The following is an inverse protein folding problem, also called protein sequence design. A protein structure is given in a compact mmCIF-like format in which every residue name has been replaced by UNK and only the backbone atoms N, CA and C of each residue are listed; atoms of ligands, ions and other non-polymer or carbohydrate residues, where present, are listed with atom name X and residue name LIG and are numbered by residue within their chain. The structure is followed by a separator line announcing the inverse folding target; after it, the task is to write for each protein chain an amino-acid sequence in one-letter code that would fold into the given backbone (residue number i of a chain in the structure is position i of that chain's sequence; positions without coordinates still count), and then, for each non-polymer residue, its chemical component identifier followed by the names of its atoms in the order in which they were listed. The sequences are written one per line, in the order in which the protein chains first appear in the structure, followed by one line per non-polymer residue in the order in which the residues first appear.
data_IF_803957839388
#
_entry.id   IF_803957839388
#
_cell.length_a   1.000
_cell.length_b   1.000
_cell.length_c   1.000
_cell.angle_alpha   90.00
_cell.angle_beta   90.00
_cell.angle_gamma   90.00
#
_symmetry.space_group_name_H-M   'P 1'
#
loop_
_entity.id
_entity.type
_entity.pdbx_description
1 polymer ?
#
# COMPACT_ATOMS: atom_id res chain seq x y z
N UNK A 1 15.88 19.18 30.42
CA UNK A 1 15.61 17.96 31.07
C UNK A 1 15.47 17.21 29.84
N UNK A 2 16.05 16.24 29.51
CA UNK A 2 16.13 15.61 28.15
C UNK A 2 15.05 14.69 28.01
N UNK A 3 13.71 14.74 26.93
CA UNK A 3 12.96 13.65 27.09
C UNK A 3 13.31 13.63 25.42
N UNK A 4 14.71 12.89 25.12
CA UNK A 4 15.14 11.87 24.12
C UNK A 4 14.13 10.90 24.36
N UNK A 5 13.73 10.22 23.14
CA UNK A 5 13.56 8.94 22.85
C UNK A 5 14.53 7.90 23.56
N UNK A 6 13.91 7.27 24.54
CA UNK A 6 15.15 5.60 25.00
C UNK A 6 15.85 5.21 23.59
N UNK A 7 16.83 4.89 23.67
CA UNK A 7 17.30 4.09 22.57
C UNK A 7 16.64 2.93 22.35
N UNK A 8 15.66 2.27 23.16
CA UNK A 8 14.95 1.15 22.93
C UNK A 8 13.88 0.72 21.96
N UNK A 9 13.31 2.62 21.99
CA UNK A 9 11.96 2.78 21.02
C UNK A 9 12.62 3.52 19.53
N UNK A 10 13.87 4.07 19.31
CA UNK A 10 14.23 4.27 18.58
C UNK A 10 14.49 2.99 17.60
N UNK A 11 14.88 2.00 18.83
CA UNK A 11 15.29 0.34 17.77
C UNK A 11 14.51 0.02 17.53
N UNK A 12 13.00 -0.04 17.88
CA UNK A 12 11.93 -0.71 17.91
C UNK A 12 11.62 0.05 16.37
N UNK A 13 11.41 1.18 16.33
CA UNK A 13 10.82 1.83 15.23
C UNK A 13 11.73 1.63 14.23
N UNK A 14 13.02 1.50 14.46
CA UNK A 14 14.16 1.50 12.86
C UNK A 14 13.54 -0.23 12.22
N UNK A 15 13.40 -1.01 13.56
CA UNK A 15 13.15 -2.77 13.30
C UNK A 15 12.02 -2.96 12.90
N UNK A 16 10.78 -2.27 13.25
CA UNK A 16 9.43 -2.49 12.01
C UNK A 16 9.67 -1.45 11.12
N UNK A 17 10.45 -0.12 10.61
CA UNK A 17 10.41 -0.08 9.53
C UNK A 17 11.66 -0.88 8.45
N UNK A 18 12.08 -1.40 9.13
CA UNK A 18 13.51 -2.71 8.30
C UNK A 18 12.84 -3.82 8.37
N UNK A 19 11.30 -4.62 8.73
CA UNK A 19 10.80 -5.18 8.53
C UNK A 19 9.93 -5.01 7.42
N UNK A 20 9.37 -3.91 7.29
CA UNK A 20 8.36 -2.82 6.32
C UNK A 20 9.26 -3.21 5.26
N UNK A 21 9.70 -2.53 5.04
CA UNK A 21 11.11 -1.83 4.01
C UNK A 21 11.31 -3.47 2.46
N UNK A 22 11.58 -4.71 3.19
CA UNK A 22 11.81 -5.51 2.35
C UNK A 22 10.41 -5.73 1.81
N UNK A 23 9.23 -6.26 2.61
CA UNK A 23 8.26 -6.48 2.13
C UNK A 23 7.87 -5.66 0.85
N UNK A 24 7.48 -4.48 1.23
CA UNK A 24 7.39 -3.15 0.41
C UNK A 24 8.02 -3.03 -0.90
N UNK A 25 9.68 -3.43 -0.52
CA UNK A 25 10.37 -3.20 -2.02
C UNK A 25 10.32 -4.16 -3.18
N UNK A 26 10.08 -5.90 -2.37
CA UNK A 26 9.36 -7.13 -2.99
C UNK A 26 8.76 -7.23 -3.82
N UNK A 27 7.47 -6.46 -3.03
CA UNK A 27 6.20 -5.91 -3.78
C UNK A 27 6.16 -5.12 -4.59
N UNK A 28 6.87 -3.88 -4.65
CA UNK A 28 7.12 -2.86 -5.86
C UNK A 28 7.89 -3.12 -6.76
N UNK A 29 8.94 -4.37 -6.62
CA UNK A 29 9.77 -4.95 -7.97
C UNK A 29 8.99 -5.50 -8.35
N UNK A 30 7.73 -6.94 -7.89
CA UNK A 30 6.97 -7.68 -8.91
C UNK A 30 5.82 -7.20 -9.41
N UNK A 31 5.51 -5.73 -8.89
CA UNK A 31 4.51 -4.58 -9.47
C UNK A 31 5.04 -4.67 -10.93
N UNK A 32 6.49 -4.16 -10.54
CA UNK A 32 7.36 -3.60 -11.81
C UNK A 32 7.26 -4.86 -12.99
N UNK A 33 7.33 -5.31 -12.56
CA UNK A 33 7.87 -6.59 -13.46
C UNK A 33 6.23 -7.17 -14.30
N UNK A 34 5.52 -7.19 -13.27
CA UNK A 34 4.08 -7.52 -13.63
C UNK A 34 3.76 -6.34 -14.93
N UNK A 35 3.91 -5.13 -14.27
CA UNK A 35 3.09 -3.68 -15.11
C UNK A 35 3.73 -3.69 -16.21
N UNK A 36 5.20 -4.49 -16.28
CA UNK A 36 6.28 -4.55 -17.65
C UNK A 36 5.77 -5.60 -18.52
N UNK A 37 4.84 -6.19 -18.76
CA UNK A 37 4.06 -7.17 -19.41
C UNK A 37 5.11 -8.66 -19.17
N UNK A 38 5.44 -8.62 -18.16
CA UNK A 38 6.05 -9.82 -17.82
C UNK A 38 4.63 -10.83 -17.94
N UNK A 39 4.94 -11.94 -17.95
CA UNK A 39 3.78 -13.48 -18.29
C UNK A 39 3.08 -13.69 -16.28
N UNK A 40 2.07 -13.03 -16.01
CA UNK A 40 1.35 -13.39 -14.95
C UNK A 40 0.26 -14.13 -15.28
N UNK A 41 0.00 -14.82 -14.06
CA UNK A 41 -1.72 -15.38 -13.91
C UNK A 41 -2.41 -14.44 -13.71
N UNK A 42 -3.80 -14.91 -13.75
CA UNK A 42 -5.07 -13.89 -13.48
C UNK A 42 -5.01 -14.24 -11.34
N UNK A 43 -4.44 -15.79 -11.08
CA UNK A 43 -4.33 -15.88 -9.52
C UNK A 43 -3.58 -14.61 -9.47
N UNK A 44 -2.72 -14.80 -9.60
CA UNK A 44 -1.05 -13.96 -8.85
C UNK A 44 -1.48 -12.43 -9.30
N UNK A 45 -2.19 -12.31 -9.98
CA UNK A 45 -2.63 -10.46 -10.01
C UNK A 45 -3.12 -10.12 -9.22
N UNK A 46 -4.47 -11.15 -8.70
CA UNK A 46 -5.65 -11.29 -7.42
C UNK A 46 -4.66 -10.95 -6.41
N UNK A 47 -3.41 -11.92 -6.14
CA UNK A 47 -2.57 -12.08 -5.10
C UNK A 47 -2.00 -11.02 -4.74
N UNK A 48 -1.53 -10.05 -6.10
CA UNK A 48 -0.81 -9.16 -6.17
C UNK A 48 -1.78 -7.95 -5.33
N UNK A 49 -2.74 -7.71 -6.18
CA UNK A 49 -3.76 -7.23 -5.44
C UNK A 49 -4.53 -6.48 -4.13
N UNK A 50 -4.56 -7.72 -3.50
CA UNK A 50 -4.90 -8.12 -2.50
C UNK A 50 -3.88 -7.73 -1.23
N UNK A 51 -2.47 -8.14 -1.61
CA UNK A 51 -1.11 -7.37 -1.30
C UNK A 51 -1.18 -5.59 -1.12
N UNK A 52 -1.22 -5.35 -2.29
CA UNK A 52 -1.64 -3.55 -2.58
C UNK A 52 -2.58 -3.35 -1.63
N UNK A 53 -3.52 -3.69 -1.94
CA UNK A 53 -4.59 -3.38 -0.71
C UNK A 53 -4.45 -3.34 0.85
N UNK A 54 -3.58 -4.42 1.38
CA UNK A 54 -3.48 -4.51 2.39
C UNK A 54 -2.08 -3.49 2.87
N UNK A 55 -1.35 -3.18 2.14
CA UNK A 55 -0.29 -1.97 2.47
C UNK A 55 -1.28 -0.76 2.30
N UNK A 56 -2.32 -0.84 1.69
CA UNK A 56 -3.07 0.69 1.43
C UNK A 56 -3.66 1.10 2.52
N UNK A 57 -4.20 -0.05 2.95
CA UNK A 57 -4.78 -0.14 4.05
C UNK A 57 -4.25 0.45 5.43
N UNK A 58 -2.83 -0.65 5.44
CA UNK A 58 -2.22 0.37 6.35
C UNK A 58 -1.23 1.67 6.32
N UNK A 59 -1.15 1.53 5.00
CA UNK A 59 -0.98 3.63 5.29
C UNK A 59 -2.35 4.16 5.59
N UNK A 60 -3.23 4.12 5.18
CA UNK A 60 -4.25 4.74 5.92
C UNK A 60 -4.72 4.48 7.01
N UNK A 61 -3.97 3.53 8.14
CA UNK A 61 -4.31 3.67 9.14
C UNK A 61 -3.61 4.29 9.99
N UNK A 62 -2.09 4.35 9.36
CA UNK A 62 -1.04 5.09 9.75
C UNK A 62 -1.50 6.58 9.58
N UNK A 63 -1.68 7.25 8.62
CA UNK A 63 -2.04 8.65 8.25
C UNK A 63 -3.41 8.84 9.38
N UNK A 64 -4.22 8.48 9.45
CA UNK A 64 -5.39 8.45 10.82
C UNK A 64 -4.72 8.23 12.03
N UNK A 65 -3.48 7.53 12.46
CA UNK A 65 -3.40 7.90 13.58
C UNK A 65 -2.57 9.14 13.57
N UNK A 66 -1.55 9.45 13.04
CA UNK A 66 -0.75 10.49 13.26
C UNK A 66 -1.99 11.93 12.89
N UNK A 67 -2.74 11.76 12.32
CA UNK A 67 -4.01 12.84 11.99
C UNK A 67 -4.28 12.80 13.45
N UNK A 68 -5.03 11.92 14.03
CA UNK A 68 -5.65 11.88 15.34
C UNK A 68 -4.83 12.43 16.22
N UNK A 69 -3.24 12.16 16.26
CA UNK A 69 -2.11 12.55 17.14
C UNK A 69 -1.91 13.98 17.08
N UNK A 70 -2.11 14.47 15.92
CA UNK A 70 -2.20 16.04 15.35
C UNK A 70 -2.96 16.92 16.29
N UNK A 71 -4.59 15.84 16.29
CA UNK A 71 -5.44 16.68 16.71
C UNK A 71 -5.39 17.00 18.28
N UNK A 72 -4.69 15.32 18.86
CA UNK A 72 -5.06 15.47 20.27
C UNK A 72 -3.96 16.94 21.13
N UNK A 73 -2.47 16.84 20.43
CA UNK A 73 -1.54 17.49 21.00
C UNK A 73 -2.17 19.02 20.19
N UNK A 74 -2.54 19.41 19.32
CA UNK A 74 -3.42 20.48 19.27
C UNK A 74 -3.92 20.87 19.95
N UNK A 75 -5.00 20.44 20.56
CA UNK A 75 -5.90 20.57 21.94
C UNK A 75 -5.22 20.88 22.76
N UNK A 76 -3.80 20.67 23.06
CA UNK A 76 -3.10 20.94 24.38
C UNK A 76 -2.83 21.99 24.43
N UNK A 77 -2.95 23.18 24.99
CA UNK A 77 -2.26 24.15 25.00
C UNK A 77 -0.76 24.17 25.42
N UNK A 78 -0.36 23.50 26.30
CA UNK A 78 0.84 23.04 26.79
C UNK A 78 1.98 22.58 25.79
N UNK A 79 1.44 21.75 24.54
CA UNK A 79 2.36 20.98 23.72
C UNK A 79 3.03 21.83 23.36
N UNK A 80 4.23 21.52 22.63
CA UNK A 80 5.36 22.28 22.00
C UNK A 80 4.76 21.96 20.93
N UNK A 81 5.44 22.90 19.67
CA UNK A 81 5.14 22.43 17.97
C UNK A 81 6.08 21.67 17.24
N UNK A 82 7.27 20.88 18.18
CA UNK A 82 7.81 19.91 17.65
C UNK A 82 7.68 18.28 17.39
N UNK A 83 6.34 17.94 18.46
CA UNK A 83 5.90 16.82 18.11
C UNK A 83 4.95 16.91 17.01
N UNK A 84 4.08 18.46 16.78
CA UNK A 84 2.95 18.64 16.15
C UNK A 84 4.05 18.49 14.63
N UNK A 85 4.74 19.47 14.49
CA UNK A 85 5.53 19.44 13.18
C UNK A 85 6.01 18.07 12.55
N UNK A 86 6.57 17.03 13.68
CA UNK A 86 6.95 16.01 13.19
C UNK A 86 5.63 14.92 12.45
N UNK A 87 4.93 14.80 13.59
CA UNK A 87 3.61 14.18 13.07
C UNK A 87 2.91 14.47 11.49
N UNK A 88 3.31 15.92 11.33
CA UNK A 88 2.86 16.69 9.53
C UNK A 88 3.52 15.89 9.06
N UNK A 89 4.86 16.10 9.41
CA UNK A 89 6.21 15.56 8.08
C UNK A 89 5.83 14.11 7.58
N UNK A 90 5.40 13.18 8.76
CA UNK A 90 5.33 11.83 8.26
C UNK A 90 3.72 11.77 7.51
N UNK A 91 2.79 12.36 7.76
CA UNK A 91 1.38 12.52 7.12
C UNK A 91 2.35 12.61 5.75
N UNK A 92 2.89 13.87 5.56
CA UNK A 92 3.22 14.39 4.47
C UNK A 92 4.05 12.95 3.30
N UNK A 93 4.82 12.48 4.11
CA UNK A 93 5.37 11.44 3.49
C UNK A 93 5.11 10.03 3.12
N UNK A 94 3.76 10.05 3.98
CA UNK A 94 2.59 8.38 3.48
C UNK A 94 1.93 9.03 2.83
N UNK A 95 1.35 10.24 2.34
CA UNK A 95 0.27 10.86 1.35
C UNK A 95 0.74 9.94 -0.06
N UNK A 96 1.69 10.72 -0.61
CA UNK A 96 2.78 9.97 -1.88
C UNK A 96 2.59 8.86 -2.04
N UNK A 97 2.77 7.62 -1.09
CA UNK A 97 3.08 6.34 -0.88
C UNK A 97 1.10 6.00 -1.13
N UNK A 98 0.92 5.84 -0.32
CA UNK A 98 -0.97 5.74 -0.46
C UNK A 98 -1.50 5.92 -1.78
N UNK A 99 -1.13 7.40 -2.41
CA UNK A 99 -1.43 7.32 -3.84
C UNK A 99 -0.72 6.42 -4.79
N UNK A 100 0.23 6.29 -4.58
CA UNK A 100 1.17 5.36 -5.32
C UNK A 100 0.55 3.92 -5.14
N UNK A 101 0.39 3.56 -4.26
CA UNK A 101 -0.32 2.34 -3.95
C UNK A 101 -1.80 1.79 -4.20
N UNK A 102 -2.58 2.93 -4.27
CA UNK A 102 -3.53 3.15 -4.40
C UNK A 102 -3.94 2.70 -5.96
N UNK A 103 -3.05 3.30 -6.67
CA UNK A 103 -2.76 3.27 -8.33
C UNK A 103 -2.49 2.00 -8.82
N UNK A 104 -1.60 1.28 -7.93
CA UNK A 104 -0.82 0.41 -8.33
C UNK A 104 -2.05 -1.32 -7.90
N UNK A 105 -2.90 -0.87 -6.86
CA UNK A 105 -4.07 -1.47 -6.87
C UNK A 105 -4.91 -1.96 -7.88
N UNK A 106 -5.46 -0.81 -8.18
CA UNK A 106 -6.51 -0.33 -9.14
C UNK A 106 -6.19 -1.02 -10.85
N UNK A 107 -4.46 -0.65 -10.70
CA UNK A 107 -3.72 -1.49 -12.50
C UNK A 107 -3.97 -2.52 -12.24
N UNK A 108 -4.11 -3.15 -10.98
CA UNK A 108 -3.56 -5.04 -10.49
C UNK A 108 -5.11 -5.16 -11.02
N UNK A 109 -6.34 -5.30 -10.44
CA UNK A 109 -7.17 -5.53 -10.35
C UNK A 109 -8.43 -5.09 -11.98
N UNK A 110 -7.64 -3.93 -12.83
CA UNK A 110 -8.26 -3.72 -13.96
C UNK A 110 -7.67 -5.08 -14.82
N UNK A 111 -6.39 -5.65 -14.54
CA UNK A 111 -5.48 -5.96 -15.89
C UNK A 111 -5.87 -7.71 -15.06
N UNK A 112 -6.28 -7.81 -13.88
CA UNK A 112 -6.96 -9.41 -13.73
C UNK A 112 -7.87 -9.37 -14.77
N UNK A 113 -9.00 -8.08 -14.51
CA UNK A 113 -10.66 -8.35 -15.09
C UNK A 113 -9.87 -8.23 -16.72
N UNK A 114 -9.27 -7.88 -17.28
CA UNK A 114 -9.08 -7.62 -18.55
C UNK A 114 -8.43 -9.31 -18.82
N UNK A 115 -7.63 -10.01 -18.03
CA UNK A 115 -7.58 -11.49 -18.37
C UNK A 115 -8.75 -12.02 -18.29
N UNK A 116 -9.21 -12.30 -17.05
CA UNK A 116 -11.21 -12.72 -16.81
C UNK A 116 -12.19 -12.66 -18.33
N UNK A 117 -11.98 -11.34 -18.74
CA UNK A 117 -12.74 -11.65 -20.26
C UNK A 117 -11.91 -11.86 -21.50
N UNK A 118 -10.96 -12.09 -21.36
CA UNK A 118 -10.50 -12.47 -23.02
C UNK A 118 -10.47 -13.59 -22.46
N UNK A 119 -10.26 -14.35 -20.81
CA UNK A 119 -10.25 -16.24 -20.90
C UNK A 119 -11.83 -16.17 -21.30
N UNK A 120 -12.56 -15.48 -20.70
CA UNK A 120 -14.46 -16.05 -21.39
C UNK A 120 -14.55 -15.71 -22.62
N UNK A 121 -13.82 -14.60 -23.29
CA UNK A 121 -14.53 -14.64 -25.06
C UNK A 121 -13.40 -15.82 -25.35
N UNK A 122 -12.46 -16.30 -25.16
CA UNK A 122 -11.74 -17.45 -25.93
C UNK A 122 -12.57 -18.80 -25.71
N UNK A 123 -13.32 -18.93 -24.52
CA UNK A 123 -14.08 -20.36 -24.12
C UNK A 123 -15.29 -19.66 -24.89
N UNK A 124 -16.16 -18.81 -25.26
CA UNK A 124 -16.90 -18.52 -26.01
C UNK A 124 -17.04 -18.96 -27.12
N UNK A 125 -15.78 -18.52 -27.82
CA UNK A 125 -15.30 -18.63 -29.26
C UNK A 125 -14.63 -20.38 -29.54
N UNK A 126 -14.47 -20.72 -28.34
CA UNK A 126 -14.09 -22.31 -28.47
C UNK A 126 -15.01 -23.22 -28.18
N UNK A 127 -16.69 -22.92 -27.72
CA UNK A 127 -17.37 -23.44 -27.91
C UNK A 127 -18.09 -24.42 -28.92
N UNK A 128 -18.72 -24.97 -29.24
CA UNK A 128 -19.33 -25.76 -30.29
C UNK A 128 -20.67 -24.91 -30.14
N UNK A 129 -21.14 -24.46 -31.53
CA UNK A 129 -22.06 -23.97 -32.07
C UNK A 129 -22.98 -24.84 -32.19
N UNK A 130 -24.01 -24.29 -31.30
CA UNK A 130 -25.30 -25.06 -31.37
C UNK A 130 -26.23 -25.97 -32.61
N UNK A 131 -25.56 -25.03 -33.71
CA UNK A 131 -26.41 -25.52 -35.72
C UNK A 131 -25.30 -26.70 -35.63
N UNK A 132 -24.72 -27.14 -35.03
CA UNK A 132 -24.09 -28.26 -35.83
C UNK A 132 -24.56 -29.79 -35.05
#
# INVERSE_FOLDING_TARGET
MQHALRPDKLRRAAAVSARHAPMELALTVRLREVLADRPATESELRMLAEEADAWRRALRAQISASERLVAELSADPNSSLAPIASELQRIDALKPELVEVTSLHEELEQRARTMRTEWLLRQAGSAPRAKD
#
